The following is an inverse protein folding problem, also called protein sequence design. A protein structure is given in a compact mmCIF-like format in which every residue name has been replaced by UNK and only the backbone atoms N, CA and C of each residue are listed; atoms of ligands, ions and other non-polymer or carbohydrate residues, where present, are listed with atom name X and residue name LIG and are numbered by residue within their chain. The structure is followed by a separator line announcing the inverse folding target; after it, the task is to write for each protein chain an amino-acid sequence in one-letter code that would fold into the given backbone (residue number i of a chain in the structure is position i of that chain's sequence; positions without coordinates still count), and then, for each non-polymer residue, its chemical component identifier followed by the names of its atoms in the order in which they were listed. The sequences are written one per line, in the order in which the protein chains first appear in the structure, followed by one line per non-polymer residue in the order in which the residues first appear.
data_IF_432540037246
#
_entry.id   IF_432540037246
#
_cell.length_a   1.000
_cell.length_b   1.000
_cell.length_c   1.000
_cell.angle_alpha   90.00
_cell.angle_beta   90.00
_cell.angle_gamma   90.00
#
_symmetry.space_group_name_H-M   'P 1'
#
loop_
_entity.id
_entity.type
_entity.pdbx_description
1 polymer ?
#
# COMPACT_ATOMS: atom_id res chain seq x y z
N UNK A 1 2.92 13.15 10.11
CA UNK A 1 1.45 13.77 10.13
C UNK A 1 0.58 13.16 9.47
N UNK A 2 -0.15 13.04 10.72
CA UNK A 2 -2.04 11.89 9.28
C UNK A 2 -2.47 13.27 8.65
N UNK A 3 -2.84 13.40 7.68
CA UNK A 3 -3.54 14.29 6.91
C UNK A 3 -4.86 13.58 6.35
N UNK A 4 -4.86 12.17 6.34
CA UNK A 4 -6.56 11.52 6.13
C UNK A 4 -5.96 10.08 6.85
N UNK A 5 -6.80 10.44 8.26
CA UNK A 5 -7.11 9.56 9.81
C UNK A 5 -7.83 8.32 8.72
N UNK A 6 -7.34 7.63 9.33
CA UNK A 6 -8.15 5.98 9.25
C UNK A 6 -9.46 6.21 9.87
N UNK A 7 -10.77 5.44 9.14
CA UNK A 7 -12.26 5.89 9.61
C UNK A 7 -12.64 4.33 9.82
N UNK A 8 -12.93 3.88 11.01
CA UNK A 8 -13.34 2.40 11.21
C UNK A 8 -14.81 2.27 10.78
N UNK A 9 -15.64 1.88 10.15
CA UNK A 9 -16.81 1.11 9.62
C UNK A 9 -16.93 -0.18 10.29
N UNK A 10 -18.51 -0.25 10.49
CA UNK A 10 -19.05 -1.62 10.68
C UNK A 10 -19.21 -2.37 9.65
N UNK A 11 -18.55 -3.46 9.57
CA UNK A 11 -18.42 -5.08 8.66
C UNK A 11 -19.56 -6.07 9.03
N UNK A 12 -19.85 -6.58 8.28
CA UNK A 12 -20.94 -7.95 9.06
C UNK A 12 -20.44 -9.07 8.36
N UNK A 13 -19.58 -9.01 7.27
CA UNK A 13 -19.06 -9.76 6.52
C UNK A 13 -17.94 -10.06 7.29
N UNK A 14 -17.67 -11.58 7.92
CA UNK A 14 -16.23 -12.18 8.16
C UNK A 14 -15.31 -11.76 7.45
N UNK A 15 -14.78 -12.28 6.93
CA UNK A 15 -13.59 -12.01 5.94
C UNK A 15 -13.69 -10.68 5.56
N UNK A 16 -14.54 -9.72 4.97
CA UNK A 16 -14.42 -8.17 5.17
C UNK A 16 -13.81 -7.84 6.27
N UNK A 17 -14.62 -8.46 7.42
CA UNK A 17 -13.99 -7.97 8.72
C UNK A 17 -12.72 -7.83 8.68
N UNK A 18 -11.89 -9.25 8.94
CA UNK A 18 -10.74 -9.53 9.27
C UNK A 18 -10.02 -8.59 8.43
N UNK A 19 -9.74 -8.36 6.98
CA UNK A 19 -9.13 -7.34 6.10
C UNK A 19 -9.23 -5.68 6.62
N UNK A 20 -10.47 -5.35 7.47
CA UNK A 20 -10.64 -3.93 8.10
C UNK A 20 -9.67 -4.19 9.53
N UNK A 21 -9.51 -5.20 9.97
CA UNK A 21 -8.55 -5.55 11.11
C UNK A 21 -7.11 -5.46 11.02
N UNK A 22 -7.00 -5.90 9.90
CA UNK A 22 -5.41 -6.00 9.27
C UNK A 22 -5.11 -4.57 9.16
N UNK A 23 -6.11 -3.81 7.88
CA UNK A 23 -5.87 -2.08 7.50
C UNK A 23 -6.18 -1.46 9.14
N UNK A 24 -7.00 -1.67 10.03
CA UNK A 24 -7.16 -0.85 11.74
C UNK A 24 -5.62 -0.93 12.25
N UNK A 25 -5.21 -2.08 12.20
CA UNK A 25 -3.72 -2.31 13.17
C UNK A 25 -2.99 -1.93 12.36
N UNK A 26 -2.57 -2.14 10.82
CA UNK A 26 -1.63 -1.31 10.19
C UNK A 26 -1.77 0.28 10.22
N UNK A 27 -2.83 0.89 10.44
CA UNK A 27 -3.01 2.17 9.89
C UNK A 27 -2.67 2.97 11.76
N UNK A 28 -3.04 2.07 12.96
CA UNK A 28 -2.32 2.30 14.29
C UNK A 28 -1.36 2.10 14.40
N UNK A 29 0.17 1.35 13.68
CA UNK A 29 1.31 1.40 13.39
C UNK A 29 1.67 2.58 12.99
N UNK A 30 0.78 3.04 11.65
CA UNK A 30 1.76 4.09 10.91
C UNK A 30 1.52 5.36 11.39
N UNK A 31 0.13 5.52 12.38
CA UNK A 31 -0.32 6.57 13.15
C UNK A 31 0.85 6.75 14.30
N UNK A 32 1.17 6.15 14.79
CA UNK A 32 2.32 5.60 15.81
C UNK A 32 3.08 5.84 15.17
N UNK A 33 3.93 6.28 14.29
CA UNK A 33 5.20 6.17 14.03
C UNK A 33 5.11 7.81 13.05
N UNK A 34 4.28 7.79 12.17
CA UNK A 34 4.40 9.31 11.85
C UNK A 34 3.88 10.43 11.77
N UNK A 35 2.93 10.00 13.01
CA UNK A 35 1.91 11.51 13.78
C UNK A 35 2.86 12.65 13.80
N UNK A 36 3.84 12.87 14.62
CA UNK A 36 4.71 14.30 14.51
C UNK A 36 5.55 13.74 13.92
N UNK A 37 5.77 13.40 12.77
CA UNK A 37 6.77 13.28 11.57
C UNK A 37 6.45 14.65 10.93
N UNK A 38 6.94 15.38 10.55
CA UNK A 38 7.06 16.90 9.89
C UNK A 38 7.27 17.00 8.18
N UNK A 39 8.01 15.82 7.79
CA UNK A 39 8.65 15.80 6.52
C UNK A 39 7.59 14.06 5.46
N UNK A 40 7.00 13.67 6.89
CA UNK A 40 6.06 12.32 6.28
C UNK A 40 4.57 12.45 6.77
N UNK A 41 3.89 12.10 5.40
CA UNK A 41 2.32 12.02 5.42
C UNK A 41 1.72 10.97 5.68
N UNK A 42 1.00 10.70 6.07
CA UNK A 42 0.09 9.49 5.71
C UNK A 42 -1.32 10.22 5.42
N UNK A 43 -1.64 9.22 4.48
CA UNK A 43 -3.24 8.86 4.22
C UNK A 43 -3.77 7.75 4.15
N UNK A 44 -4.90 7.85 4.99
CA UNK A 44 -5.51 5.79 5.14
C UNK A 44 -6.59 6.37 3.80
N UNK A 45 -6.95 4.53 3.53
CA UNK A 45 -8.53 4.02 2.59
C UNK A 45 -8.42 5.44 1.34
N UNK A 46 -7.23 5.61 0.65
CA UNK A 46 -7.01 6.81 -0.52
C UNK A 46 -7.56 5.84 -1.45
N UNK A 47 -8.79 6.69 -1.95
CA UNK A 47 -9.53 5.94 -3.15
C UNK A 47 -10.13 6.97 -4.56
N UNK A 48 -9.20 7.07 -5.67
CA UNK A 48 -9.49 7.62 -6.43
C UNK A 48 -9.57 7.33 -7.87
N UNK A 49 -9.96 8.03 -8.80
CA UNK A 49 -10.75 7.77 -10.04
C UNK A 49 -9.98 8.48 -11.54
N UNK A 50 -9.54 7.87 -12.36
CA UNK A 50 -8.86 9.07 -13.10
C UNK A 50 -8.91 7.84 -14.43
N UNK A 51 -8.97 8.36 -15.75
CA UNK A 51 -9.16 7.25 -16.84
C UNK A 51 -10.08 6.08 -17.24
N UNK A 52 -11.02 6.98 -16.42
CA UNK A 52 -12.15 4.85 -16.16
C UNK A 52 -11.60 4.04 -15.00
N UNK A 53 -10.31 4.36 -14.68
CA UNK A 53 -9.53 3.33 -14.07
C UNK A 53 -9.93 4.29 -12.58
N UNK A 54 -10.17 2.86 -11.35
CA UNK A 54 -10.25 3.31 -9.94
C UNK A 54 -9.14 2.37 -9.01
N UNK A 55 -8.43 3.27 -8.84
CA UNK A 55 -6.92 3.17 -7.43
C UNK A 55 -7.49 2.94 -6.01
N UNK A 56 -7.65 2.27 -5.19
CA UNK A 56 -7.82 2.10 -3.94
C UNK A 56 -6.41 1.81 -3.52
N UNK A 57 -6.13 2.18 -2.30
CA UNK A 57 -4.62 2.04 -1.90
C UNK A 57 -5.36 2.30 -0.02
N UNK A 58 -4.75 0.97 0.45
CA UNK A 58 -4.91 0.69 2.14
C UNK A 58 -4.02 2.42 3.08
N UNK A 59 -3.39 2.71 2.22
CA UNK A 59 -2.48 3.41 3.10
C UNK A 59 -1.78 4.05 1.98
N UNK A 60 -1.10 5.59 2.33
CA UNK A 60 -0.20 6.14 1.62
C UNK A 60 0.60 6.74 2.31
N UNK A 61 2.04 6.46 2.61
CA UNK A 61 2.62 7.59 2.89
C UNK A 61 3.64 8.61 1.78
N UNK A 62 3.32 9.56 2.21
CA UNK A 62 4.19 10.67 1.40
C UNK A 62 5.45 11.46 1.95
N UNK A 63 6.34 11.54 0.90
CA UNK A 63 7.90 12.02 1.12
C UNK A 63 8.27 12.67 0.30
N UNK A 64 9.51 13.20 0.57
CA UNK A 64 10.01 14.76 -0.37
C UNK A 64 10.27 14.29 -1.42
N UNK A 65 10.31 12.51 -1.34
CA UNK A 65 10.81 11.93 -3.13
C UNK A 65 9.64 11.27 -4.00
N UNK A 66 8.62 11.06 -3.19
CA UNK A 66 7.55 10.19 -3.60
C UNK A 66 7.04 9.67 -2.69
N UNK A 67 5.85 8.61 -2.77
CA UNK A 67 4.95 7.82 -2.47
C UNK A 67 5.47 6.26 -1.91
N UNK A 68 5.16 5.60 -0.74
CA UNK A 68 5.13 4.45 -0.60
C UNK A 68 3.62 4.15 -0.22
N UNK A 69 3.05 3.12 -0.97
CA UNK A 69 1.86 2.09 -0.77
C UNK A 69 2.13 0.83 0.06
N UNK A 70 1.34 1.34 1.09
CA UNK A 70 1.05 0.15 1.87
C UNK A 70 -0.13 -0.85 1.87
N UNK A 71 0.00 -1.56 1.42
CA UNK A 71 -1.14 -3.00 1.36
C UNK A 71 -1.46 -3.98 2.08
N UNK A 72 -2.51 -3.70 3.29
CA UNK A 72 -2.98 -4.19 4.57
C UNK A 72 -3.18 -6.07 3.87
N UNK A 73 -2.96 -6.92 4.33
CA UNK A 73 -3.21 -8.51 4.14
C UNK A 73 -3.69 -8.91 5.20
N UNK A 74 -5.05 -9.41 5.69
CA UNK A 74 -5.28 -10.09 6.43
C UNK A 74 -4.89 -11.62 6.22
N UNK A 75 -3.89 -11.82 6.63
CA UNK A 75 -3.64 -13.45 6.65
C UNK A 75 -3.66 -14.13 8.26
N UNK A 76 -4.33 -14.80 8.51
CA UNK A 76 -4.59 -15.88 9.49
C UNK A 76 -4.07 -16.64 9.83
N UNK A 77 -3.25 -17.41 8.78
CA UNK A 77 -2.78 -18.79 8.97
C UNK A 77 -1.19 -18.04 8.22
N UNK A 78 -0.99 -18.04 7.12
CA UNK A 78 0.31 -18.37 6.27
C UNK A 78 0.05 -17.96 4.30
N UNK A 79 0.71 -17.32 4.28
CA UNK A 79 1.43 -16.45 3.33
C UNK A 79 2.87 -17.52 2.59
N UNK A 80 2.76 -17.61 1.65
CA UNK A 80 3.83 -18.23 1.16
C UNK A 80 4.20 -17.53 -0.03
N UNK A 81 5.55 -17.70 -0.84
CA UNK A 81 6.12 -17.05 -1.72
C UNK A 81 6.73 -18.16 -2.40
N UNK A 82 6.15 -18.88 -3.40
CA UNK A 82 7.47 -20.31 -3.87
C UNK A 82 8.56 -19.78 -4.93
N UNK A 83 9.40 -20.80 -5.35
CA UNK A 83 10.20 -21.22 -5.85
C UNK A 83 10.16 -19.92 -6.80
N UNK A 84 8.58 -19.79 -7.77
CA UNK A 84 8.82 -19.63 -8.89
C UNK A 84 8.36 -17.67 -8.83
N UNK A 85 7.78 -17.70 -7.36
CA UNK A 85 7.36 -15.93 -6.84
C UNK A 85 6.30 -15.98 -7.43
N UNK A 86 5.42 -17.07 -7.50
CA UNK A 86 3.99 -17.12 -6.66
C UNK A 86 3.49 -17.17 -5.77
N UNK A 87 2.75 -16.70 -5.52
CA UNK A 87 1.80 -16.17 -4.48
C UNK A 87 0.71 -17.22 -3.86
N UNK A 88 0.80 -17.51 -2.55
CA UNK A 88 0.22 -19.01 -2.20
C UNK A 88 -0.85 -18.44 -1.00
N UNK A 89 -1.70 -18.60 -0.56
CA UNK A 89 -2.50 -18.79 0.93
C UNK A 89 -2.72 -19.78 1.66
N UNK A 90 -2.19 -19.93 2.62
CA UNK A 90 -3.18 -21.31 3.59
C UNK A 90 -4.42 -21.21 4.30
N UNK A 91 -5.45 -21.90 3.38
CA UNK A 91 -6.56 -22.28 4.14
C UNK A 91 -7.34 -23.84 4.29
N UNK A 92 -7.60 -23.68 5.75
CA UNK A 92 -7.99 -25.34 5.79
C UNK A 92 -6.68 -26.25 5.79
N UNK A 93 -6.02 -26.04 5.69
CA UNK A 93 -4.68 -26.59 6.12
C UNK A 93 -3.90 -26.87 4.23
N UNK A 94 -4.67 -26.32 3.27
CA UNK A 94 -4.21 -26.44 1.58
C UNK A 94 -3.74 -25.17 1.64
N UNK A 95 -3.21 -25.07 1.00
CA UNK A 95 -2.18 -24.37 -0.34
C UNK A 95 -2.74 -23.82 -1.26
N UNK A 96 -3.22 -22.51 -2.01
CA UNK A 96 -4.25 -21.85 -3.13
C UNK A 96 -3.75 -20.87 -3.36
N UNK A 97 -3.36 -20.46 -4.87
CA UNK A 97 -2.94 -19.20 -5.58
C UNK A 97 -3.93 -18.30 -4.92
N UNK A 98 -2.74 -16.94 -5.19
CA UNK A 98 -3.47 -15.41 -4.31
C UNK A 98 -2.75 -14.87 -5.19
N UNK A 99 -3.47 -13.67 -5.44
CA UNK A 99 -2.87 -12.56 -5.93
C UNK A 99 -1.40 -11.73 -5.51
N UNK A 100 -0.51 -11.53 -6.31
CA UNK A 100 0.25 -10.69 -5.81
C UNK A 100 0.16 -9.24 -5.25
N UNK A 101 0.33 -9.10 -4.25
CA UNK A 101 -0.10 -7.81 -3.61
C UNK A 101 0.67 -6.96 -3.86
N UNK A 102 1.91 -6.82 -3.54
CA UNK A 102 3.05 -5.54 -4.40
C UNK A 102 2.64 -5.38 -5.72
N UNK A 103 2.39 -6.44 -6.72
CA UNK A 103 1.94 -6.05 -8.31
C UNK A 103 0.87 -5.44 -8.07
N UNK A 104 -0.28 -5.93 -7.14
CA UNK A 104 -1.68 -5.10 -7.45
C UNK A 104 -1.18 -3.67 -6.90
N UNK A 105 -0.79 -3.36 -5.64
CA UNK A 105 -0.10 -1.93 -4.95
C UNK A 105 0.58 -0.87 -5.99
N UNK A 106 1.42 -1.68 -6.90
CA UNK A 106 1.93 -1.13 -8.05
C UNK A 106 0.95 -0.45 -9.21
N UNK A 107 0.33 -1.58 -9.54
CA UNK A 107 -1.21 -1.03 -10.42
C UNK A 107 -2.11 -0.10 -10.01
N UNK A 108 -2.36 0.13 -8.75
CA UNK A 108 -3.00 1.27 -8.16
C UNK A 108 -1.94 2.24 -7.76
N UNK A 109 -0.55 2.22 -7.65
CA UNK A 109 0.18 3.45 -7.43
C UNK A 109 0.52 4.10 -9.14
N UNK A 110 0.10 3.35 -10.36
CA UNK A 110 0.19 3.69 -11.51
C UNK A 110 -0.91 5.04 -11.69
N UNK A 111 -2.08 4.31 -11.42
CA UNK A 111 -3.29 5.13 -11.33
C UNK A 111 -2.84 6.84 -11.19
N UNK A 112 -2.66 6.39 -9.64
CA UNK A 112 -2.01 7.76 -9.13
C UNK A 112 -1.12 8.64 -9.36
N UNK A 113 0.11 7.91 -10.45
CA UNK A 113 0.93 8.52 -10.78
C UNK A 113 0.81 9.40 -12.11
N UNK A 114 -0.12 8.45 -12.86
CA UNK A 114 -0.82 9.21 -13.87
C UNK A 114 -2.12 10.61 -13.53
N UNK A 115 -2.57 10.13 -12.64
CA UNK A 115 -3.55 11.27 -12.19
C UNK A 115 -2.51 12.79 -11.80
N UNK A 116 -1.11 12.19 -10.99
CA UNK A 116 -0.49 13.47 -10.52
C UNK A 116 -0.13 13.95 -11.69
N UNK A 117 0.54 13.05 -12.99
CA UNK A 117 1.13 13.94 -13.96
C UNK A 117 0.14 14.76 -14.88
N UNK A 118 -1.29 14.57 -14.90
CA UNK A 118 -2.07 14.91 -15.55
C UNK A 118 -2.11 16.55 -14.78
N UNK A 119 -2.11 16.44 -13.75
CA UNK A 119 -1.83 18.16 -12.74
C UNK A 119 -0.87 18.26 -12.76
N UNK A 120 0.30 18.22 -13.43
CA UNK A 120 1.41 18.29 -12.85
C UNK A 120 1.68 20.06 -12.93
N UNK A 121 0.64 20.46 -13.82
CA UNK A 121 0.55 21.80 -13.93
C UNK A 121 0.36 23.08 -12.84
N UNK A 122 -0.43 22.14 -12.37
CA UNK A 122 -1.62 23.11 -11.11
C UNK A 122 -0.75 22.81 -9.91
N UNK A 123 -0.12 21.53 -10.15
CA UNK A 123 0.75 20.99 -8.50
C UNK A 123 1.74 21.35 -8.60
N UNK A 124 2.44 22.25 -9.72
CA UNK A 124 4.10 21.92 -9.70
C UNK A 124 4.57 23.00 -10.00
N UNK A 125 5.14 24.19 -9.31
CA UNK A 125 6.21 25.13 -9.41
C UNK A 125 6.76 25.02 -10.47
N UNK A 126 7.47 26.17 -11.48
CA UNK A 126 8.89 26.26 -12.31
C UNK A 126 9.55 26.11 -11.42
N UNK A 127 10.72 25.50 -11.29
CA UNK A 127 12.50 25.02 -10.96
C UNK A 127 12.67 26.52 -11.39
N UNK A 128 13.27 27.04 -10.91
CA UNK A 128 14.04 28.49 -11.40
C UNK A 128 12.96 29.57 -12.23
N UNK A 129 11.84 29.50 -12.59
CA UNK A 129 11.31 29.71 -13.59
C UNK A 129 11.30 29.08 -15.29
N UNK A 130 12.26 27.97 -15.10
CA UNK A 130 12.37 27.75 -16.83
C UNK A 130 12.37 26.36 -16.64
N UNK A 131 12.23 25.38 -15.81
CA UNK A 131 11.92 24.47 -16.15
C UNK A 131 10.61 23.93 -15.07
N UNK A 132 9.95 23.23 -15.86
CA UNK A 132 8.53 22.61 -15.25
C UNK A 132 8.62 21.38 -14.22
N UNK A 133 8.65 21.75 -13.20
CA UNK A 133 8.76 20.46 -12.17
C UNK A 133 7.69 19.01 -13.10
N UNK A 134 7.85 17.74 -12.68
CA UNK A 134 7.25 16.64 -12.93
C UNK A 134 7.24 15.69 -11.63
N UNK A 135 6.13 14.42 -12.33
CA UNK A 135 6.16 13.72 -11.30
C UNK A 135 6.62 12.62 -11.89
N UNK A 136 7.27 12.47 -13.20
CA UNK A 136 8.03 11.65 -13.99
C UNK A 136 9.03 10.82 -13.35
N UNK A 137 10.04 11.75 -12.09
CA UNK A 137 11.23 11.00 -11.35
C UNK A 137 10.24 10.65 -10.06
N UNK A 138 9.32 10.84 -9.94
CA UNK A 138 8.59 10.53 -8.48
C UNK A 138 8.73 9.12 -7.82
N UNK A 139 9.05 8.64 -7.15
CA UNK A 139 9.55 7.16 -6.39
C UNK A 139 8.01 6.74 -5.83
N UNK A 140 7.85 5.38 -6.32
CA UNK A 140 6.66 4.98 -5.97
C UNK A 140 7.25 3.61 -5.69
N UNK A 141 6.96 3.47 -4.03
CA UNK A 141 6.92 2.40 -3.80
C UNK A 141 6.06 1.10 -3.06
N UNK A 142 6.28 -0.05 -3.12
CA UNK A 142 4.73 -0.80 -2.68
C UNK A 142 5.00 -1.60 -1.77
N UNK A 143 4.55 -1.92 -0.35
CA UNK A 143 4.73 -2.79 0.14
C UNK A 143 3.85 -3.66 0.65
N UNK A 144 3.86 -4.45 1.08
CA UNK A 144 2.54 -5.41 1.49
C UNK A 144 2.89 -5.82 2.86
N UNK A 145 1.98 -5.55 3.55
CA UNK A 145 1.56 -6.00 5.41
C UNK A 145 1.04 -6.94 5.48
N UNK A 146 1.22 -8.08 6.17
CA UNK A 146 0.79 -9.19 6.35
C UNK A 146 0.05 -9.07 7.77
N UNK A 147 -0.74 -8.93 8.61
CA UNK A 147 -1.83 -9.08 9.92
C UNK A 147 -0.34 -9.83 10.83
N UNK A 148 -0.16 -9.62 11.89
CA UNK A 148 0.37 -9.84 13.19
C UNK A 148 0.50 -11.58 13.38
N UNK A 149 -1.19 -11.96 13.26
CA UNK A 149 -1.55 -13.58 13.69
C UNK A 149 -0.51 -14.39 12.28
N UNK A 150 -0.33 -13.55 11.41
CA UNK A 150 0.43 -14.36 10.24
C UNK A 150 1.83 -14.52 9.96
N UNK A 151 1.64 -15.57 9.21
CA UNK A 151 3.37 -15.78 8.88
C UNK A 151 3.46 -15.51 7.39
N UNK A 152 5.06 -15.39 7.35
CA UNK A 152 5.22 -15.48 5.65
C UNK A 152 6.53 -16.15 5.31
N UNK A 153 6.13 -17.57 4.71
CA UNK A 153 6.72 -18.53 4.15
C UNK A 153 7.52 -18.58 2.68
N UNK A 154 9.39 -18.04 2.44
CA UNK A 154 9.45 -18.06 1.29
C UNK A 154 10.88 -19.33 1.05
N UNK A 155 10.44 -19.35 -0.05
CA UNK A 155 11.37 -20.83 -0.44
C UNK A 155 12.91 -19.96 -1.01
N UNK A 156 13.39 -18.54 -0.67
CA UNK A 156 14.91 -18.40 -1.01
C UNK A 156 14.72 -16.97 0.08
N UNK A 157 15.64 -16.33 1.45
CA UNK A 157 16.19 -16.05 2.17
C UNK A 157 16.01 -14.38 0.96
N UNK A 158 15.67 -13.76 2.06
CA UNK A 158 15.02 -12.17 1.03
C UNK A 158 14.65 -12.32 -0.24
N UNK A 159 13.56 -13.59 -0.79
CA UNK A 159 12.63 -13.25 -1.79
C UNK A 159 11.35 -12.28 -1.03
N UNK A 160 11.37 -11.39 -2.15
CA UNK A 160 9.61 -10.27 -1.84
C UNK A 160 10.57 -9.65 -0.77
N UNK A 161 11.27 -8.74 -0.70
CA UNK A 161 12.03 -8.07 0.74
C UNK A 161 10.99 -7.19 0.85
N UNK A 162 9.96 -6.58 0.43
CA UNK A 162 8.81 -5.60 0.47
C UNK A 162 7.24 -6.29 1.01
N UNK A 163 7.67 -7.27 1.63
CA UNK A 163 6.32 -8.06 1.95
C UNK A 163 6.84 -8.34 3.70
N UNK A 164 6.39 -7.94 4.13
CA UNK A 164 6.66 -7.68 5.86
C UNK A 164 5.28 -8.18 6.87
N UNK A 165 5.43 -8.38 7.98
CA UNK A 165 4.50 -8.52 8.96
C UNK A 165 4.38 -6.91 9.36
N UNK A 166 3.23 -6.54 9.94
CA UNK A 166 2.91 -5.54 10.58
C UNK A 166 3.34 -5.35 11.42
#
# INVERSE_FOLDING_TARGET
MILKPYVDREERDPRRSAGRRAERQMAHYLDRHFREHTKLHVLHDVRIEHDGEVAQMDHVVVHGFGIAIVESKSVSTSVRINAAGEWERRWGGRWSGMPDAILQGERQGLVLKRLLTSRQDALLDKVLGLFKGTFGAMALDVFAAISDDGTIERAKRGQAPRVMKA
#
